data_IF_044200806152
#
_entry.id   IF_044200806152
#
_cell.length_a   1.000
_cell.length_b   1.000
_cell.length_c   1.000
_cell.angle_alpha   90.00
_cell.angle_beta   90.00
_cell.angle_gamma   90.00
#
_symmetry.space_group_name_H-M   'P 1'
#
loop_
_entity.id
_entity.type
_entity.pdbx_description
1 polymer ?
#
# COMPACT_ATOMS: atom_id res chain seq x y z
N UNK A 1 25.47 9.95 -13.66
CA UNK A 1 26.35 10.58 -12.43
C UNK A 1 24.73 10.75 -11.53
N UNK A 2 24.33 9.91 -10.65
CA UNK A 2 23.35 10.92 -9.61
C UNK A 2 23.32 12.00 -8.60
N UNK A 3 22.99 13.54 -9.40
CA UNK A 3 23.36 14.36 -8.10
C UNK A 3 22.57 13.88 -6.61
N UNK A 4 23.04 13.87 -5.74
CA UNK A 4 22.15 13.98 -4.64
C UNK A 4 21.23 14.87 -4.54
N UNK A 5 19.82 14.46 -4.12
CA UNK A 5 18.89 15.22 -3.79
C UNK A 5 19.02 16.45 -2.52
N UNK A 6 19.03 17.53 -2.58
CA UNK A 6 19.70 18.43 -1.81
C UNK A 6 17.92 18.54 -0.80
N UNK A 7 17.46 17.98 -0.12
CA UNK A 7 16.70 18.32 0.81
C UNK A 7 16.93 19.59 1.50
N UNK A 8 16.08 20.74 1.27
CA UNK A 8 16.44 21.85 1.60
C UNK A 8 15.24 21.78 2.91
N UNK A 9 16.13 21.64 4.30
CA UNK A 9 15.63 22.02 4.98
C UNK A 9 14.28 22.71 6.16
N UNK A 10 14.04 23.79 4.97
CA UNK A 10 13.00 24.77 4.93
C UNK A 10 11.49 24.13 3.62
N UNK A 11 11.99 22.97 3.37
CA UNK A 11 10.81 22.35 2.82
C UNK A 11 9.77 21.45 3.69
N UNK A 12 8.87 21.68 3.72
CA UNK A 12 7.65 21.07 4.50
C UNK A 12 7.92 19.83 4.95
N UNK A 13 8.07 19.60 6.24
CA UNK A 13 8.36 18.06 6.87
C UNK A 13 7.09 17.41 6.43
N UNK A 14 7.05 16.31 5.20
CA UNK A 14 6.12 15.43 4.84
C UNK A 14 5.78 14.25 6.01
N UNK A 15 4.50 14.22 6.41
CA UNK A 15 3.94 13.33 7.43
C UNK A 15 3.40 12.34 6.82
N UNK A 16 4.09 10.91 6.99
CA UNK A 16 3.55 9.99 6.43
C UNK A 16 2.49 9.02 7.37
N UNK A 17 1.25 8.94 6.48
CA UNK A 17 0.61 7.59 7.21
C UNK A 17 0.68 6.29 7.16
N UNK A 18 1.87 5.74 8.03
CA UNK A 18 2.45 4.59 7.67
C UNK A 18 1.51 3.29 8.38
N UNK A 19 0.70 2.32 7.51
CA UNK A 19 -0.49 1.38 7.24
C UNK A 19 -1.49 2.49 7.91
N UNK A 20 -1.58 3.52 6.99
CA UNK A 20 -2.51 4.19 7.40
C UNK A 20 -2.39 5.19 9.44
N UNK A 21 -2.92 4.69 10.24
CA UNK A 21 -2.57 5.64 11.46
C UNK A 21 -3.09 4.08 12.18
N UNK A 22 -1.67 2.95 12.82
CA UNK A 22 -2.23 2.59 13.03
C UNK A 22 -2.19 2.19 14.52
N UNK A 23 -1.88 3.47 15.26
CA UNK A 23 -2.06 3.79 16.30
C UNK A 23 -3.37 3.38 16.97
N UNK A 24 -4.44 4.06 16.06
CA UNK A 24 -5.94 4.32 16.29
C UNK A 24 -7.51 3.79 15.75
N UNK A 25 -6.40 2.75 14.04
CA UNK A 25 -7.62 1.98 13.57
C UNK A 25 -6.54 0.90 13.11
N UNK A 26 -7.06 -0.47 12.59
CA UNK A 26 -6.45 -1.43 12.34
C UNK A 26 -5.26 -1.02 11.22
N UNK A 27 -4.44 -1.40 11.13
CA UNK A 27 -3.45 -1.21 9.76
C UNK A 27 -3.70 -2.03 8.66
N UNK A 28 -3.24 -1.03 7.41
CA UNK A 28 -3.88 -1.53 6.12
C UNK A 28 -4.81 -1.76 5.51
N UNK A 29 -5.95 -1.06 6.26
CA UNK A 29 -7.45 -0.79 6.35
C UNK A 29 -7.59 0.54 5.86
N UNK A 30 -9.25 0.48 4.56
CA UNK A 30 -9.44 2.01 4.90
C UNK A 30 -9.81 2.58 5.90
N UNK A 31 -10.12 2.64 7.18
CA UNK A 31 -10.61 3.15 8.11
C UNK A 31 -9.22 3.52 8.82
N UNK A 32 -8.03 2.76 8.46
CA UNK A 32 -6.60 3.47 8.92
C UNK A 32 -6.42 4.63 7.52
N UNK A 33 -6.14 4.20 6.65
CA UNK A 33 -6.03 5.41 5.78
C UNK A 33 -7.10 6.15 5.91
N UNK A 34 -8.52 6.20 6.25
CA UNK A 34 -9.26 7.48 6.90
C UNK A 34 -8.26 8.51 8.14
N UNK A 35 -8.47 7.35 8.88
CA UNK A 35 -7.48 7.69 10.28
C UNK A 35 -6.43 9.19 10.01
N UNK A 36 -5.34 8.39 9.27
CA UNK A 36 -4.48 9.36 8.82
C UNK A 36 -4.59 10.41 8.12
N UNK A 37 -5.93 10.53 7.44
CA UNK A 37 -6.17 11.72 6.66
C UNK A 37 -6.97 12.92 7.58
N UNK A 38 -7.47 12.00 8.76
CA UNK A 38 -7.93 13.04 9.59
C UNK A 38 -7.42 13.88 10.29
N UNK A 39 -6.66 13.17 11.01
CA UNK A 39 -5.50 13.60 11.81
C UNK A 39 -4.23 14.16 10.71
N UNK A 40 -4.50 14.43 9.33
CA UNK A 40 -4.32 16.09 8.69
C UNK A 40 -2.86 15.59 7.95
N UNK A 41 -2.62 13.70 7.82
CA UNK A 41 -1.60 13.73 6.99
C UNK A 41 -1.91 13.58 5.47
N UNK A 42 -1.23 14.27 4.83
CA UNK A 42 -0.96 14.44 3.13
C UNK A 42 -0.48 13.35 2.36
N UNK A 43 0.15 12.25 2.94
CA UNK A 43 0.95 11.54 2.86
C UNK A 43 0.19 10.08 3.22
N UNK A 44 0.37 9.08 2.64
CA UNK A 44 -0.05 7.53 3.37
C UNK A 44 0.98 6.79 2.53
N UNK A 45 1.45 5.89 3.84
CA UNK A 45 2.07 4.45 2.72
C UNK A 45 1.52 3.17 3.21
N UNK A 46 1.04 2.17 2.77
CA UNK A 46 0.58 0.82 3.53
C UNK A 46 1.23 -0.48 2.20
N UNK A 47 1.64 -1.55 3.01
CA UNK A 47 1.94 -2.67 2.07
C UNK A 47 1.25 -2.91 0.88
N UNK A 48 1.73 -3.57 -0.17
CA UNK A 48 1.34 -4.32 -0.93
C UNK A 48 1.28 -6.06 -0.71
N UNK A 49 0.51 -6.57 -1.01
CA UNK A 49 0.49 -7.92 -1.16
C UNK A 49 -0.33 -8.71 -2.52
N UNK A 50 -0.09 -9.53 -3.09
CA UNK A 50 -1.06 -10.42 -4.01
C UNK A 50 -1.87 -11.37 -3.55
N UNK A 51 -3.17 -11.69 -3.50
CA UNK A 51 -3.86 -12.85 -3.73
C UNK A 51 -3.34 -13.60 -4.68
N UNK A 52 -3.73 -14.82 -4.75
CA UNK A 52 -3.62 -16.06 -5.57
C UNK A 52 -3.65 -15.70 -7.08
N UNK A 53 -4.57 -14.77 -7.56
CA UNK A 53 -4.81 -14.61 -8.67
C UNK A 53 -4.35 -13.22 -9.49
N UNK A 54 -3.20 -12.91 -8.40
CA UNK A 54 -2.69 -11.61 -8.45
C UNK A 54 -3.31 -10.29 -8.60
N UNK A 55 -4.30 -9.87 -7.95
CA UNK A 55 -4.71 -9.14 -7.17
C UNK A 55 -4.16 -8.21 -6.37
N UNK A 56 -3.48 -7.24 -6.25
CA UNK A 56 -2.96 -6.55 -5.36
C UNK A 56 -3.71 -5.96 -4.19
N UNK A 57 -3.39 -6.45 -3.45
CA UNK A 57 -3.92 -6.52 -1.47
C UNK A 57 -2.71 -5.54 -0.60
N UNK A 58 -3.84 -4.32 0.07
CA UNK A 58 -3.51 -3.94 1.28
C UNK A 58 -3.11 -4.68 2.78
N UNK A 59 -1.68 -5.32 2.87
CA UNK A 59 -1.49 -6.18 3.57
C UNK A 59 -0.15 -6.70 3.93
N UNK A 60 0.43 -6.54 5.29
CA UNK A 60 2.12 -6.79 5.75
C UNK A 60 2.46 -8.24 5.74
N UNK A 61 2.00 -8.86 6.43
CA UNK A 61 2.61 -10.47 6.51
C UNK A 61 2.59 -11.37 5.88
N UNK A 62 3.20 -12.40 5.45
CA UNK A 62 2.39 -13.20 4.37
C UNK A 62 1.40 -14.47 5.04
N UNK A 63 1.23 -14.18 6.15
CA UNK A 63 0.26 -15.37 7.21
C UNK A 63 -0.71 -14.01 7.34
N UNK A 64 -1.96 -14.86 7.51
CA UNK A 64 -2.95 -13.89 7.87
C UNK A 64 -3.42 -13.77 9.52
N UNK A 65 -2.66 -14.54 10.19
CA UNK A 65 -3.43 -14.56 11.58
C UNK A 65 -3.16 -13.66 12.72
N UNK A 66 -2.19 -12.61 12.48
CA UNK A 66 -2.00 -11.71 13.16
C UNK A 66 -2.90 -10.26 13.03
N UNK A 67 -3.69 -10.17 11.79
CA UNK A 67 -4.29 -8.90 11.43
C UNK A 67 -5.80 -9.17 10.88
N UNK A 68 -6.03 -10.80 11.01
CA UNK A 68 -7.91 -11.45 10.76
C UNK A 68 -7.81 -12.30 11.19
N UNK A 69 -9.24 -12.82 10.81
CA UNK A 69 -9.63 -14.19 11.69
C UNK A 69 -9.65 -15.31 10.60
N UNK A 70 -8.47 -14.55 9.36
CA UNK A 70 -8.24 -16.08 8.65
C UNK A 70 -6.86 -17.10 9.02
N UNK A 71 -6.48 -17.82 8.47
CA UNK A 71 -5.33 -19.21 8.49
C UNK A 71 -4.94 -18.90 7.30
N UNK A 72 -3.88 -19.22 7.25
CA UNK A 72 -2.95 -19.34 6.14
C UNK A 72 -1.60 -18.63 5.55
N UNK A 73 -1.84 -18.65 4.17
CA UNK A 73 -0.62 -18.22 3.28
C UNK A 73 -1.55 -16.60 2.58
N UNK A 74 -1.17 -15.97 2.51
CA UNK A 74 -1.92 -14.66 1.94
C UNK A 74 -2.34 -14.84 0.36
N UNK A 75 -0.75 -15.49 -0.15
CA UNK A 75 -1.01 -15.99 -2.10
C UNK A 75 -1.85 -17.27 -1.94
N UNK A 76 -1.73 -18.13 -1.00
CA UNK A 76 -2.86 -19.48 -1.18
C UNK A 76 -4.15 -18.59 -1.50
N UNK A 77 -4.72 -17.77 -1.03
CA UNK A 77 -6.26 -17.39 -1.50
C UNK A 77 -6.45 -16.53 -2.26
N UNK A 78 -8.09 -16.51 -2.54
CA UNK A 78 -8.82 -15.64 -4.17
C UNK A 78 -8.72 -14.43 -3.20
N UNK A 79 -8.81 -13.34 -3.82
CA UNK A 79 -9.38 -12.05 -3.14
C UNK A 79 -10.91 -11.90 -2.79
N UNK A 80 -11.61 -13.03 -3.15
CA UNK A 80 -12.94 -13.04 -2.72
C UNK A 80 -12.70 -13.74 -1.40
N UNK A 81 -12.26 -15.22 -1.09
CA UNK A 81 -11.94 -15.35 -0.30
C UNK A 81 -10.92 -14.55 1.23
N UNK A 82 -9.89 -13.27 0.52
CA UNK A 82 -9.46 -12.44 1.60
C UNK A 82 -10.55 -11.63 2.18
N UNK A 83 -11.43 -10.79 0.88
CA UNK A 83 -12.59 -9.91 1.19
C UNK A 83 -13.42 -10.81 2.45
N UNK A 84 -13.79 -11.78 2.47
CA UNK A 84 -14.96 -12.11 3.31
C UNK A 84 -13.99 -12.09 5.09
N UNK A 85 -13.00 -12.00 5.07
CA UNK A 85 -12.28 -11.59 6.34
C UNK A 85 -12.16 -10.56 7.15
N UNK A 86 -12.44 -10.64 8.48
CA UNK A 86 -12.46 -9.49 9.43
C UNK A 86 -11.01 -8.93 9.66
N UNK A 87 -10.31 -7.92 9.14
CA UNK A 87 -9.11 -7.27 9.43
C UNK A 87 -9.07 -6.18 10.61
N UNK A 88 -10.16 -6.10 11.10
CA UNK A 88 -10.45 -4.91 12.06
C UNK A 88 -10.55 -5.19 13.47
N UNK A 89 -11.48 -6.90 13.67
CA UNK A 89 -11.63 -7.35 15.27
C UNK A 89 -10.59 -7.18 16.21
N UNK A 90 -9.23 -7.93 15.38
CA UNK A 90 -8.29 -7.91 16.59
C UNK A 90 -7.73 -6.88 17.14
N UNK A 91 -7.84 -5.44 16.28
CA UNK A 91 -7.68 -4.13 16.89
C UNK A 91 -8.35 -3.60 18.00
N UNK A 92 -9.77 -3.44 17.38
CA UNK A 92 -10.74 -3.21 18.70
C UNK A 92 -11.95 -3.12 18.09
N UNK A 93 -13.26 -4.28 19.09
CA UNK A 93 -14.73 -4.22 18.38
C UNK A 93 -15.08 -3.83 17.57
N UNK A 94 -14.67 -1.91 17.73
CA UNK A 94 -15.35 -1.15 16.81
C UNK A 94 -14.56 -0.90 15.55
N UNK A 95 -13.77 -1.95 14.94
CA UNK A 95 -13.53 -2.22 13.79
C UNK A 95 -13.98 -3.35 13.45
N UNK A 96 -15.04 -3.89 13.92
CA UNK A 96 -15.39 -5.43 13.24
C UNK A 96 -15.87 -5.22 11.96
N UNK A 97 -15.72 -6.26 10.91
CA UNK A 97 -15.74 -6.02 9.55
C UNK A 97 -15.20 -5.08 8.75
N UNK A 98 -14.09 -4.57 9.42
CA UNK A 98 -13.42 -4.14 8.17
C UNK A 98 -12.87 -5.12 7.33
N UNK A 99 -12.54 -4.74 6.39
CA UNK A 99 -11.92 -5.88 5.22
C UNK A 99 -10.44 -5.76 5.31
N UNK A 100 -10.03 -6.95 4.10
CA UNK A 100 -8.53 -6.75 3.65
C UNK A 100 -8.81 -5.71 2.50
N UNK A 101 -8.33 -4.45 2.12
CA UNK A 101 -8.94 -3.57 1.19
C UNK A 101 -7.71 -4.32 -0.20
N UNK A 102 -8.54 -4.26 -1.47
CA UNK A 102 -7.73 -4.17 -2.53
C UNK A 102 -7.03 -2.23 -2.81
N UNK A 103 -5.77 -3.08 -3.52
CA UNK A 103 -4.70 -1.38 -4.09
C UNK A 103 -5.97 -0.70 -4.81
N UNK A 104 -6.82 -1.08 -5.18
CA UNK A 104 -7.68 -0.42 -5.75
C UNK A 104 -8.30 1.04 -4.99
N UNK A 105 -9.25 0.22 -3.89
CA UNK A 105 -10.16 0.62 -3.28
C UNK A 105 -9.18 1.65 -2.50
N UNK A 106 -7.72 1.36 -2.35
CA UNK A 106 -7.23 2.47 -1.46
C UNK A 106 -6.60 3.24 -2.50
N UNK A 107 -6.21 3.17 -3.52
CA UNK A 107 -6.00 4.33 -4.92
C UNK A 107 -7.53 5.08 -4.90
N UNK A 108 -8.54 4.74 -4.83
CA UNK A 108 -10.05 5.44 -4.85
C UNK A 108 -10.24 6.40 -3.90
N UNK A 109 -9.80 5.55 -2.23
CA UNK A 109 -10.02 6.28 -1.39
C UNK A 109 -9.15 7.53 -1.33
N UNK A 110 -8.26 7.56 -1.69
CA UNK A 110 -6.80 8.57 -1.78
C UNK A 110 -7.13 9.88 -2.67
N UNK A 111 -7.35 9.04 -4.28
CA UNK A 111 -7.35 10.08 -5.31
C UNK A 111 -8.29 11.26 -5.12
N UNK A 112 -7.08 12.12 -5.15
CA UNK A 112 -7.67 13.96 -4.91
C UNK A 112 -7.01 14.61 -3.26
N UNK A 113 -7.06 13.14 -2.36
CA UNK A 113 -6.99 13.97 -1.07
C UNK A 113 -5.37 13.66 -0.22
N UNK A 114 -5.00 13.62 -1.08
CA UNK A 114 -3.42 13.50 -0.79
C UNK A 114 -2.00 14.20 -1.57
N UNK A 115 -1.18 14.34 -1.00
CA UNK A 115 -0.12 15.09 -1.82
C UNK A 115 0.56 13.80 -2.62
N UNK A 116 1.06 12.94 -1.49
CA UNK A 116 1.66 11.17 -1.91
C UNK A 116 1.43 10.05 -1.51
N UNK A 117 1.91 9.32 -2.09
CA UNK A 117 0.89 7.88 -1.71
C UNK A 117 2.68 7.12 -1.79
N UNK A 118 2.89 5.99 -0.77
CA UNK A 118 4.09 5.03 -0.95
C UNK A 118 3.77 3.68 -0.61
N UNK A 119 3.50 3.22 -1.44
CA UNK A 119 3.21 1.67 -1.41
C UNK A 119 4.18 0.81 -1.33
N UNK A 120 4.13 -0.04 -0.47
CA UNK A 120 5.58 -0.54 -0.24
C UNK A 120 5.23 -1.96 -0.68
N UNK A 121 6.51 -2.60 -1.80
CA UNK A 121 5.89 -4.07 -2.07
C UNK A 121 7.01 -4.97 -1.54
N UNK A 122 6.14 -5.63 -0.62
CA UNK A 122 6.36 -6.64 -0.06
C UNK A 122 7.06 -8.17 -0.46
N UNK A 123 6.35 -8.28 -1.55
CA UNK A 123 6.46 -9.57 -2.66
C UNK A 123 5.51 -9.24 -3.55
N UNK A 124 6.44 -10.05 -4.75
CA UNK A 124 6.11 -10.30 -5.97
C UNK A 124 6.25 -11.75 -6.03
N UNK A 125 5.11 -12.38 -7.07
CA UNK A 125 5.21 -13.61 -7.47
C UNK A 125 5.89 -13.45 -8.77
N UNK A 126 5.72 -12.63 -9.79
CA UNK A 126 6.18 -12.43 -11.00
C UNK A 126 5.86 -10.97 -11.80
N UNK A 127 7.04 -10.41 -12.78
CA UNK A 127 7.42 -9.23 -12.70
C UNK A 127 5.91 -8.72 -13.91
N UNK A 128 4.62 -9.47 -13.81
CA UNK A 128 3.16 -9.06 -14.09
C UNK A 128 2.02 -8.34 -12.98
N UNK A 129 2.79 -9.02 -11.88
CA UNK A 129 1.91 -8.30 -10.92
C UNK A 129 2.83 -6.97 -10.48
N UNK A 130 3.83 -6.58 -10.41
CA UNK A 130 4.48 -5.61 -10.72
C UNK A 130 3.96 -4.58 -11.74
N UNK A 131 3.82 -5.34 -13.13
CA UNK A 131 3.44 -4.26 -14.36
C UNK A 131 1.67 -3.84 -13.75
N UNK A 132 0.88 -4.68 -12.97
CA UNK A 132 -0.25 -4.64 -13.16
C UNK A 132 -0.43 -3.10 -11.79
N UNK A 133 0.28 -3.15 -10.91
CA UNK A 133 0.40 -1.79 -9.81
C UNK A 133 0.97 -0.59 -10.55
N UNK A 134 1.65 -0.90 -11.28
CA UNK A 134 2.03 0.68 -12.05
C UNK A 134 0.57 1.06 -12.94
N UNK A 135 0.51 0.04 -13.83
CA UNK A 135 -0.88 0.44 -14.61
C UNK A 135 -1.84 1.00 -13.78
N UNK A 136 -2.56 0.18 -12.74
CA UNK A 136 -3.44 0.80 -11.84
C UNK A 136 -3.19 2.20 -11.73
N UNK A 137 -2.38 2.88 -10.99
CA UNK A 137 -1.74 3.87 -10.80
C UNK A 137 -1.58 4.88 -11.83
N UNK A 138 -1.18 4.01 -13.42
CA UNK A 138 -0.97 5.19 -14.33
C UNK A 138 -2.65 5.34 -15.12
N UNK A 139 -3.54 4.46 -15.07
CA UNK A 139 -4.85 4.39 -15.26
C UNK A 139 -5.34 5.22 -14.52
N UNK A 140 -5.03 5.84 -13.42
CA UNK A 140 -5.87 7.08 -12.25
C UNK A 140 -5.26 7.90 -12.68
N UNK A 141 -3.91 8.06 -13.43
CA UNK A 141 -3.18 9.37 -12.99
C UNK A 141 -2.90 10.03 -12.01
N UNK A 142 -2.19 8.85 -11.50
CA UNK A 142 -1.98 8.85 -9.59
C UNK A 142 0.16 8.68 -10.34
N UNK A 143 0.51 8.55 -10.79
CA UNK A 143 2.23 8.22 -11.68
C UNK A 143 3.01 9.69 -10.42
N UNK A 144 3.06 10.64 -11.00
CA UNK A 144 3.27 11.81 -10.08
C UNK A 144 3.29 11.70 -8.66
N UNK A 145 2.04 11.47 -8.01
CA UNK A 145 1.96 11.22 -6.52
C UNK A 145 1.89 10.27 -6.07
N UNK A 146 3.21 8.73 -7.02
CA UNK A 146 2.94 7.35 -6.21
C UNK A 146 4.97 7.43 -6.69
N UNK A 147 5.46 7.03 -5.23
CA UNK A 147 6.43 6.05 -4.98
C UNK A 147 6.01 4.99 -4.72
N UNK A 148 7.02 3.76 -5.74
CA UNK A 148 6.89 2.57 -4.87
C UNK A 148 7.98 2.24 -4.44
N UNK A 149 7.80 1.97 -2.73
CA UNK A 149 9.20 1.46 -2.39
C UNK A 149 9.07 0.13 -1.80
N UNK A 150 10.48 -0.58 -1.26
CA UNK A 150 10.56 -1.61 -1.85
C UNK A 150 12.18 -2.14 -1.00
N UNK A 151 12.22 -3.05 0.12
CA UNK A 151 13.96 -3.79 0.65
C UNK A 151 14.21 -4.50 -1.10
N UNK A 152 13.18 -5.08 -1.44
CA UNK A 152 13.97 -5.30 -3.09
C UNK A 152 13.98 -4.61 -4.32
N UNK A 153 15.35 -4.70 -4.47
CA UNK A 153 15.82 -3.81 -5.82
C UNK A 153 15.42 -4.27 -6.72
N UNK A 154 15.29 -5.62 -7.10
CA UNK A 154 15.25 -6.03 -8.45
C UNK A 154 13.16 -6.10 -8.96
N UNK A 155 12.62 -5.94 -7.58
CA UNK A 155 11.14 -5.02 -7.74
C UNK A 155 11.01 -3.77 -8.23
N UNK A 156 12.00 -3.31 -8.00
CA UNK A 156 12.02 -1.37 -7.99
C UNK A 156 12.36 -1.39 -9.37
N UNK A 157 13.65 -2.44 -9.62
CA UNK A 157 14.27 -2.53 -11.30
C UNK A 157 12.82 -2.58 -12.69
N UNK A 158 12.48 -3.62 -11.94
CA UNK A 158 10.84 -3.92 -13.12
C UNK A 158 9.81 -3.17 -13.08
N UNK A 159 9.85 -2.07 -11.66
CA UNK A 159 8.93 -1.16 -11.69
C UNK A 159 9.22 0.04 -12.53
N UNK A 160 10.56 0.64 -12.55
CA UNK A 160 11.42 1.09 -13.32
C UNK A 160 11.29 1.20 -14.59
N UNK A 161 11.28 -0.39 -15.13
CA UNK A 161 11.20 -0.49 -16.66
C UNK A 161 9.54 -0.46 -16.68
N UNK A 162 8.40 -0.86 -16.41
CA UNK A 162 7.28 -0.50 -16.91
C UNK A 162 6.95 0.41 -16.89
N UNK A 163 7.36 1.36 -15.84
CA UNK A 163 7.63 3.22 -16.57
C UNK A 163 9.03 3.83 -15.70
N UNK A 164 9.41 4.23 -16.49
CA UNK A 164 10.63 5.07 -16.10
C UNK A 164 10.36 6.57 -15.54
N UNK A 165 8.71 6.71 -15.43
CA UNK A 165 8.54 8.23 -14.54
C UNK A 165 8.28 7.61 -13.58
N UNK A 166 7.68 6.92 -13.04
CA UNK A 166 6.94 6.46 -11.74
C UNK A 166 7.94 6.71 -10.37
N UNK A 167 7.67 7.24 -9.40
CA UNK A 167 8.86 7.46 -8.36
C UNK A 167 9.14 6.07 -7.66
N UNK A 168 10.55 5.45 -7.14
CA UNK A 168 10.94 4.59 -7.12
C UNK A 168 11.98 4.41 -5.62
N UNK A 169 11.98 4.28 -4.57
CA UNK A 169 13.08 4.12 -3.55
C UNK A 169 13.11 3.01 -2.70
N UNK A 170 14.51 2.89 -2.56
CA UNK A 170 14.83 1.60 -1.95
C UNK A 170 14.97 1.88 -0.16
N UNK A 171 14.23 1.25 0.77
CA UNK A 171 14.36 1.13 1.95
C UNK A 171 14.48 -0.04 2.42
#
# INVERSE_FOLDING_TARGET
>A
MIQPLKADLSDPIEVIGHRGYPAIAPENTLASIEAALTAGARAVEFDLQFALCGTPILFHDDLLERTTNGVGPVDGMTLQQLQVLDAGTWFSSEFAGERIPSFTEALELLNGRVDHIYPEIKRSRKTEDLRQIVRLVRDRKLLEQTTFISIDWTALEHVRTADSTVGIGYI
#
